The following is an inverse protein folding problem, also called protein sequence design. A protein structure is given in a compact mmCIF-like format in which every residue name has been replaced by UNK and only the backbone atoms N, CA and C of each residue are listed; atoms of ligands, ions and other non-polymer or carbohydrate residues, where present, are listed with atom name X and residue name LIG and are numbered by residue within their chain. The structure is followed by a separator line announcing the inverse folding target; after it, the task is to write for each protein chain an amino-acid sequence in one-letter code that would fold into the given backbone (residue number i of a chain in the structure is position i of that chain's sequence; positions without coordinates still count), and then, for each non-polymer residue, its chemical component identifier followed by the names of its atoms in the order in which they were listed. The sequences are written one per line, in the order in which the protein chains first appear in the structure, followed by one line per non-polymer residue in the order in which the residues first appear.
data_IF_783609829506
#
_entry.id   IF_783609829506
#
_cell.length_a   1.000
_cell.length_b   1.000
_cell.length_c   1.000
_cell.angle_alpha   90.00
_cell.angle_beta   90.00
_cell.angle_gamma   90.00
#
_symmetry.space_group_name_H-M   'P 1'
#
loop_
_entity.id
_entity.type
_entity.pdbx_description
1 polymer ?
#
# COMPACT_ATOMS: atom_id res chain seq x y z
N UNK A 1 -11.61 -6.59 19.31
CA UNK A 1 -11.49 -6.23 17.55
C UNK A 1 -12.86 -5.88 18.05
N UNK A 2 -13.70 -4.94 17.61
CA UNK A 2 -15.04 -4.51 16.67
C UNK A 2 -14.93 -4.94 15.08
N UNK A 3 -16.16 -5.13 14.83
CA UNK A 3 -16.16 -5.62 13.89
C UNK A 3 -16.31 -4.65 12.59
N UNK A 4 -16.40 -3.42 12.57
CA UNK A 4 -15.66 -2.29 12.12
C UNK A 4 -13.61 -2.22 11.86
N UNK A 5 -13.18 -2.76 12.77
CA UNK A 5 -11.70 -2.26 12.97
C UNK A 5 -11.33 -3.70 11.98
N UNK A 6 -12.19 -4.86 12.03
CA UNK A 6 -11.61 -5.96 11.16
C UNK A 6 -12.08 -5.96 9.55
N UNK A 7 -13.11 -4.91 9.55
CA UNK A 7 -13.26 -4.86 8.03
C UNK A 7 -12.15 -3.79 7.25
N UNK A 8 -12.34 -2.74 7.96
CA UNK A 8 -11.20 -1.90 7.86
C UNK A 8 -9.71 -2.07 7.61
N UNK A 9 -9.32 -3.46 8.00
CA UNK A 9 -7.87 -4.19 8.10
C UNK A 9 -8.33 -4.95 6.75
N UNK A 10 -9.30 -5.46 6.78
CA UNK A 10 -9.96 -6.21 5.48
C UNK A 10 -9.77 -5.31 4.59
N UNK A 11 -10.07 -4.16 4.19
CA UNK A 11 -10.12 -3.40 3.15
C UNK A 11 -8.48 -2.66 2.96
N UNK A 12 -7.76 -2.24 4.19
CA UNK A 12 -6.36 -2.18 4.20
C UNK A 12 -5.66 -3.01 3.10
N UNK A 13 -5.63 -4.48 3.58
CA UNK A 13 -5.08 -5.59 3.32
C UNK A 13 -5.16 -5.27 1.43
N UNK A 14 -6.49 -5.72 1.21
CA UNK A 14 -6.72 -6.20 0.13
C UNK A 14 -6.57 -4.76 -1.00
N UNK A 15 -6.04 -3.49 -0.76
CA UNK A 15 -5.75 -2.24 -1.01
C UNK A 15 -4.22 -2.54 -1.60
N UNK A 16 -3.43 -3.16 -0.19
CA UNK A 16 -1.97 -3.22 -0.23
C UNK A 16 -1.51 -4.19 -1.07
N UNK A 17 -2.16 -5.28 -1.56
CA UNK A 17 -2.05 -6.39 -2.74
C UNK A 17 -2.67 -5.65 -3.72
N UNK A 18 -3.70 -5.09 -3.97
CA UNK A 18 -3.68 -4.23 -5.21
C UNK A 18 -2.79 -3.06 -5.70
N UNK A 19 -2.32 -2.71 -5.14
CA UNK A 19 -1.12 -1.49 -5.23
C UNK A 19 0.59 -2.23 -5.66
N UNK A 20 0.35 -3.42 -4.57
CA UNK A 20 1.67 -3.84 -5.22
C UNK A 20 1.49 -4.94 -6.59
N UNK A 21 0.62 -5.22 -6.56
CA UNK A 21 0.17 -5.82 -7.97
C UNK A 21 0.61 -5.46 -9.20
N UNK A 22 -0.29 -3.83 -8.49
CA UNK A 22 -0.25 -2.69 -9.87
C UNK A 22 1.21 -2.16 -9.96
N UNK A 23 1.42 -1.67 -9.03
CA UNK A 23 2.95 -1.67 -9.19
C UNK A 23 4.00 -2.40 -10.02
N UNK A 24 4.25 -3.53 -9.59
CA UNK A 24 4.76 -5.12 -10.28
C UNK A 24 4.73 -5.19 -11.63
N UNK A 25 3.43 -4.97 -11.92
CA UNK A 25 2.77 -4.89 -13.49
C UNK A 25 3.73 -3.58 -14.13
N UNK A 26 3.24 -2.42 -13.22
CA UNK A 26 3.81 -0.99 -13.98
C UNK A 26 5.45 -1.49 -14.50
N UNK A 27 5.78 -1.61 -13.79
CA UNK A 27 7.57 -2.20 -13.22
C UNK A 27 7.76 -2.73 -14.45
N UNK A 28 7.40 -3.59 -14.55
CA UNK A 28 7.50 -4.84 -15.68
C UNK A 28 7.11 -4.43 -17.19
N UNK A 29 6.43 -3.42 -17.20
CA UNK A 29 6.32 -2.97 -18.22
C UNK A 29 6.94 -1.31 -18.80
N UNK A 30 7.86 -1.40 -18.11
CA UNK A 30 9.56 -0.15 -18.40
C UNK A 30 8.45 0.94 -17.68
N UNK A 31 7.05 1.26 -17.22
CA UNK A 31 7.16 2.02 -16.40
C UNK A 31 8.25 2.81 -15.28
N UNK A 32 8.62 3.75 -14.61
CA UNK A 32 9.44 4.16 -13.94
C UNK A 32 8.48 4.78 -12.53
N UNK A 33 8.58 4.05 -11.21
CA UNK A 33 7.98 4.33 -9.87
C UNK A 33 8.12 5.89 -9.57
N UNK A 34 6.75 6.41 -9.82
CA UNK A 34 6.75 7.85 -9.63
C UNK A 34 6.88 8.21 -8.50
N UNK A 35 6.76 7.64 -7.40
CA UNK A 35 6.80 7.65 -5.94
C UNK A 35 9.01 8.03 -5.60
N UNK A 36 8.98 9.27 -5.23
CA UNK A 36 10.62 9.25 -5.11
C UNK A 36 11.22 8.18 -4.03
N UNK A 37 9.96 8.43 -3.00
CA UNK A 37 10.39 7.17 -1.64
C UNK A 37 10.14 6.42 -2.14
N UNK A 38 9.40 5.33 -2.67
CA UNK A 38 9.55 3.93 -3.02
C UNK A 38 10.37 4.20 -4.06
N UNK A 39 11.10 4.95 -5.01
CA UNK A 39 11.88 4.49 -6.35
C UNK A 39 13.21 4.37 -5.28
N UNK A 40 13.74 5.20 -4.18
CA UNK A 40 14.59 5.27 -2.97
C UNK A 40 15.03 3.79 -2.58
N UNK A 41 13.61 3.53 -1.81
CA UNK A 41 13.60 2.10 -1.38
C UNK A 41 13.69 0.86 -2.73
N UNK A 42 13.41 0.99 -3.90
CA UNK A 42 13.57 -0.18 -4.49
C UNK A 42 15.05 -0.04 -4.84
N UNK A 43 15.59 1.44 -5.29
CA UNK A 43 17.27 1.70 -5.36
C UNK A 43 17.96 0.50 -3.95
N UNK A 44 17.54 0.50 -2.97
CA UNK A 44 18.56 0.38 -1.75
C UNK A 44 18.36 -0.79 -1.71
N UNK A 45 16.92 -1.26 -1.19
CA UNK A 45 16.66 -2.61 -0.88
C UNK A 45 16.45 -3.59 -2.00
N UNK A 46 16.52 -3.60 -3.35
CA UNK A 46 16.26 -3.91 -4.78
C UNK A 46 14.36 -4.16 -4.84
N UNK A 47 14.77 -5.25 -6.27
CA UNK A 47 13.10 -5.27 -6.76
C UNK A 47 11.82 -5.24 -5.85
N UNK A 48 12.32 -6.29 -4.63
CA UNK A 48 11.40 -6.58 -3.55
C UNK A 48 11.28 -6.30 -2.09
N UNK A 49 12.14 -5.61 -1.77
CA UNK A 49 12.62 -4.98 -0.39
C UNK A 49 11.98 -4.00 -0.54
N UNK A 50 11.40 -2.89 -1.18
CA UNK A 50 10.45 -1.82 -0.76
C UNK A 50 9.03 -2.49 -0.40
N UNK A 51 8.96 -3.34 -1.07
CA UNK A 51 7.26 -4.32 -0.36
C UNK A 51 7.57 -4.88 0.88
N UNK A 52 8.55 -5.24 1.60
CA UNK A 52 9.01 -5.89 3.15
C UNK A 52 8.80 -4.34 3.14
N UNK A 53 9.58 -3.17 3.42
CA UNK A 53 9.78 -1.82 4.03
C UNK A 53 8.30 -1.11 3.75
N UNK A 54 7.54 -1.22 2.69
CA UNK A 54 6.06 -0.87 2.93
C UNK A 54 5.27 -1.13 3.77
N UNK A 55 4.72 -2.84 4.03
CA UNK A 55 4.56 -3.27 5.06
C UNK A 55 4.82 -3.36 6.12
N UNK A 56 5.97 -3.36 6.32
CA UNK A 56 6.50 -2.97 7.82
C UNK A 56 5.67 -1.57 8.00
N UNK A 57 6.15 -0.36 7.88
CA UNK A 57 5.49 0.76 7.67
C UNK A 57 3.92 0.94 8.06
N UNK A 58 3.17 0.19 7.09
CA UNK A 58 1.90 0.31 6.40
C UNK A 58 1.34 -0.42 7.79
N UNK A 59 1.52 -1.48 8.11
CA UNK A 59 1.23 -2.27 9.20
C UNK A 59 1.61 -1.91 10.82
N UNK A 60 2.43 -0.97 10.84
CA UNK A 60 2.70 -0.43 12.10
C UNK A 60 1.80 0.63 12.16
N UNK A 61 1.96 1.24 11.59
CA UNK A 61 0.44 2.47 11.31
C UNK A 61 -0.71 2.07 11.65
N UNK A 62 -1.25 1.09 10.48
CA UNK A 62 -2.17 0.49 11.33
C UNK A 62 -2.51 -0.15 12.41
N UNK A 63 -1.74 -0.64 12.82
CA UNK A 63 -1.51 -0.73 14.35
C UNK A 63 -1.54 0.25 15.56
N UNK A 64 -1.13 0.82 14.97
CA UNK A 64 -1.11 1.83 16.61
C UNK A 64 -2.17 3.03 16.08
N UNK A 65 -3.42 3.23 14.68
CA UNK A 65 -4.08 4.19 14.77
C UNK A 65 -5.43 2.79 15.10
N UNK A 66 -5.18 1.38 14.98
CA UNK A 66 -6.14 0.98 15.30
C UNK A 66 -5.76 0.45 17.45
N UNK A 67 -4.59 1.03 17.85
CA UNK A 67 -4.49 0.84 19.27
C UNK A 67 -5.17 2.28 20.02
N UNK A 68 -4.62 3.53 19.36
CA UNK A 68 -5.39 4.57 19.59
C UNK A 68 -7.20 4.78 19.28
N UNK A 69 -7.63 4.06 19.05
CA UNK A 69 -9.21 3.95 18.58
C UNK A 69 -9.74 4.72 17.42
N UNK A 70 -8.96 4.82 16.82
CA UNK A 70 -9.03 5.18 15.36
C UNK A 70 -9.14 4.75 14.27
N UNK A 71 -10.18 3.49 13.61
CA UNK A 71 -9.94 2.89 12.43
C UNK A 71 -10.50 3.77 11.59
N UNK A 72 -11.16 5.10 11.27
CA UNK A 72 -11.54 5.98 10.32
C UNK A 72 -9.96 5.63 9.34
N UNK A 73 -8.37 6.32 9.99
CA UNK A 73 -7.17 6.17 9.85
C UNK A 73 -7.23 4.90 8.70
N UNK A 74 -7.44 4.16 9.23
CA UNK A 74 -7.22 2.67 8.28
C UNK A 74 -8.09 2.49 7.07
N UNK A 75 -9.34 3.03 7.16
CA UNK A 75 -10.26 3.26 6.06
C UNK A 75 -9.58 4.42 5.49
N UNK A 76 -9.05 5.43 5.60
CA UNK A 76 -8.76 6.74 5.16
C UNK A 76 -7.14 6.04 4.32
N UNK A 77 -5.99 5.37 4.66
CA UNK A 77 -4.74 4.88 4.20
C UNK A 77 -5.21 3.65 3.60
N UNK A 78 -6.56 2.74 3.65
CA UNK A 78 -6.72 1.97 2.48
C UNK A 78 -7.92 2.61 1.42
N UNK A 79 -8.13 3.58 1.45
CA UNK A 79 -9.02 4.34 0.42
C UNK A 79 -7.61 5.13 -0.63
N UNK A 80 -6.83 5.57 -0.04
CA UNK A 80 -5.35 6.48 -0.75
C UNK A 80 -4.65 5.15 -1.56
N UNK A 81 -4.56 4.13 -0.93
CA UNK A 81 -3.80 2.74 -1.25
C UNK A 81 -4.44 2.47 -2.61
N UNK A 82 -5.98 2.12 -2.52
CA UNK A 82 -6.53 1.65 -3.75
C UNK A 82 -6.36 2.58 -4.70
N UNK A 83 -6.84 4.30 -4.69
CA UNK A 83 -6.40 5.21 -5.31
C UNK A 83 -4.96 4.99 -6.73
N UNK A 84 -4.31 5.02 -5.59
CA UNK A 84 -2.69 4.85 -6.05
C UNK A 84 -2.89 3.40 -7.14
N UNK A 85 -3.18 2.18 -6.45
CA UNK A 85 -3.64 1.16 -7.62
C UNK A 85 -3.96 1.32 -8.77
N UNK A 86 -5.14 2.19 -8.13
CA UNK A 86 -6.15 2.14 -9.87
C UNK A 86 -5.55 2.76 -10.54
N UNK A 87 -4.64 4.26 -10.25
CA UNK A 87 -4.07 5.27 -10.88
C UNK A 87 -2.82 4.01 -11.88
N UNK A 88 -2.24 3.09 -10.88
CA UNK A 88 -0.92 2.51 -11.76
C UNK A 88 -1.52 1.44 -12.29
N UNK A 89 -3.28 0.73 -12.35
CA UNK A 89 -3.54 -0.22 -13.28
C UNK A 89 -3.67 0.91 -14.21
N UNK A 90 -4.15 1.39 -14.52
CA UNK A 90 -4.84 3.08 -15.54
C UNK A 90 -3.42 3.01 -16.79
N UNK A 91 -2.06 3.33 -16.07
CA UNK A 91 -1.05 3.74 -16.85
C UNK A 91 -0.36 1.85 -17.21
N UNK A 92 -0.89 0.98 -17.17
CA UNK A 92 -0.14 -0.17 -17.97
C UNK A 92 -1.89 -0.83 -18.75
N UNK A 93 -2.90 -0.70 -18.75
CA UNK A 93 -3.49 -0.93 -19.78
C UNK A 93 -3.39 0.04 -20.83
#
# INVERSE_FOLDING_TARGET
MTTHELLSLIAFVMAQLADVLTTLRALRHGKREGNPIVAWAMRRFGRYGWIVVKLVITCLAAWLALRAGLPIIVWAVAGLTALVALHNYRLVR
#
